data_IF_072525688119
#
_entry.id   IF_072525688119
#
_cell.length_a   1.000
_cell.length_b   1.000
_cell.length_c   1.000
_cell.angle_alpha   90.00
_cell.angle_beta   90.00
_cell.angle_gamma   90.00
#
_symmetry.space_group_name_H-M   'P 1'
#
loop_
_entity.id
_entity.type
_entity.pdbx_description
1 polymer ?
#
# COMPACT_ATOMS: atom_id res chain seq x y z
N UNK A 1 2.05 -6.06 16.68
CA UNK A 1 1.50 -5.02 15.49
C UNK A 1 -0.48 -4.80 15.45
N UNK A 2 -0.49 -3.31 15.13
CA UNK A 2 -1.62 -2.61 14.85
C UNK A 2 -1.85 -2.82 13.65
N UNK A 3 -3.09 -3.14 13.05
CA UNK A 3 -3.66 -3.29 11.91
C UNK A 3 -4.79 -2.59 11.52
N UNK A 4 -4.53 -1.64 10.44
CA UNK A 4 -5.81 -1.18 9.95
C UNK A 4 -6.41 -0.98 8.60
N UNK A 5 -7.21 -1.90 8.49
CA UNK A 5 -7.98 -1.58 6.62
C UNK A 5 -8.61 -0.51 7.05
N UNK A 6 -8.59 -0.04 5.26
CA UNK A 6 -9.58 0.42 4.47
C UNK A 6 -9.74 0.28 3.18
N UNK A 7 -11.18 0.71 2.37
CA UNK A 7 -11.82 0.26 1.29
C UNK A 7 -11.29 1.79 0.79
N UNK A 8 -11.24 2.11 -0.12
CA UNK A 8 -10.39 3.28 -1.05
C UNK A 8 -10.42 3.48 -2.53
N UNK A 9 -11.20 4.78 -2.84
CA UNK A 9 -10.82 4.89 -4.49
C UNK A 9 -9.52 5.66 -4.30
N UNK A 10 -8.99 6.68 -5.62
CA UNK A 10 -8.34 7.16 -5.91
C UNK A 10 -6.88 6.90 -5.19
N UNK A 11 -6.35 5.64 -5.96
CA UNK A 11 -5.05 4.81 -6.15
C UNK A 11 -3.92 5.74 -6.28
N UNK A 12 -4.17 7.00 -7.28
CA UNK A 12 -2.93 7.92 -7.82
C UNK A 12 -2.61 8.66 -6.07
N UNK A 13 -3.62 9.29 -6.04
CA UNK A 13 -3.65 10.45 -4.71
C UNK A 13 -2.68 8.99 -3.32
N UNK A 14 -3.00 8.11 -3.61
CA UNK A 14 -2.58 7.22 -2.46
C UNK A 14 -1.04 6.89 -2.68
N UNK A 15 -0.87 6.85 -3.51
CA UNK A 15 0.71 6.46 -4.57
C UNK A 15 1.70 7.24 -4.37
N UNK A 16 0.99 8.70 -4.34
CA UNK A 16 1.94 10.13 -4.08
C UNK A 16 2.10 9.98 -2.54
N UNK A 17 1.22 10.07 -1.72
CA UNK A 17 1.06 9.91 -0.56
C UNK A 17 2.33 9.29 0.08
N UNK A 18 2.36 7.73 -0.07
CA UNK A 18 3.36 6.43 0.59
C UNK A 18 4.57 6.98 -0.44
N UNK A 19 4.79 7.36 -1.50
CA UNK A 19 6.13 7.70 -2.03
C UNK A 19 6.53 9.06 -1.60
N UNK A 20 5.84 9.96 -0.62
CA UNK A 20 6.19 11.25 -0.38
C UNK A 20 7.61 11.08 0.83
N UNK A 21 8.90 11.29 0.12
CA UNK A 21 10.03 11.13 0.67
C UNK A 21 10.48 12.84 1.75
N UNK A 22 9.48 13.60 1.30
CA UNK A 22 9.60 15.19 2.17
C UNK A 22 8.41 14.71 3.95
N UNK A 23 7.75 13.98 3.46
CA UNK A 23 7.56 13.35 4.66
C UNK A 23 7.37 12.12 5.52
N UNK A 24 7.61 11.64 4.61
CA UNK A 24 8.38 9.79 5.11
C UNK A 24 9.73 9.73 5.38
N UNK A 25 10.30 9.77 7.03
CA UNK A 25 11.79 9.35 6.85
C UNK A 25 12.44 8.77 6.06
N UNK A 26 11.84 6.75 5.75
CA UNK A 26 12.13 6.45 4.53
C UNK A 26 11.12 5.66 4.26
N UNK A 27 11.13 5.07 2.62
CA UNK A 27 10.56 4.44 1.81
C UNK A 27 10.92 3.86 0.96
N UNK A 28 10.64 2.46 1.44
CA UNK A 28 11.16 1.29 0.35
C UNK A 28 9.26 0.59 -0.38
N UNK A 29 9.64 -0.20 -1.64
CA UNK A 29 8.34 -0.77 -1.95
C UNK A 29 9.15 -2.55 -2.02
N UNK A 30 8.95 -3.08 -1.61
CA UNK A 30 8.99 -4.39 -1.07
C UNK A 30 8.95 -5.38 -2.39
N UNK A 31 7.56 -5.38 -2.74
CA UNK A 31 6.79 -5.60 -3.42
C UNK A 31 6.02 -5.30 -4.37
N UNK A 32 6.07 -5.81 -5.52
CA UNK A 32 4.67 -5.45 -6.97
C UNK A 32 4.57 -6.29 -7.64
N UNK A 33 3.20 -7.36 -7.51
CA UNK A 33 2.82 -8.60 -8.02
C UNK A 33 1.54 -8.38 -9.09
N UNK A 34 1.56 -8.78 -9.79
CA UNK A 34 0.03 -8.55 -10.46
C UNK A 34 -0.03 -7.59 -11.18
N UNK A 35 0.99 -6.63 -11.65
CA UNK A 35 0.96 -5.38 -12.36
C UNK A 35 1.68 -5.52 -13.41
N UNK A 36 1.96 -4.66 -14.59
CA UNK A 36 2.73 -4.17 -15.91
C UNK A 36 3.41 -3.42 -15.31
N UNK A 37 3.34 -2.49 -14.90
CA UNK A 37 3.94 -1.49 -13.98
C UNK A 37 4.84 -2.35 -13.02
N UNK A 38 6.09 -1.71 -13.21
CA UNK A 38 7.36 -1.59 -12.05
C UNK A 38 7.14 -0.68 -10.86
N UNK A 39 6.16 -0.05 -10.66
CA UNK A 39 6.23 1.34 -9.35
C UNK A 39 4.78 1.44 -9.13
N UNK A 40 4.89 1.59 -7.92
CA UNK A 40 3.38 1.86 -6.81
C UNK A 40 2.37 2.61 -7.92
N UNK A 41 2.90 3.84 -8.73
CA UNK A 41 1.93 4.93 -9.09
C UNK A 41 1.09 4.27 -10.54
N UNK A 42 2.03 3.44 -11.47
CA UNK A 42 2.03 2.63 -12.23
C UNK A 42 0.80 1.38 -12.22
N UNK A 43 1.09 0.87 -10.66
CA UNK A 43 0.26 -0.10 -10.45
C UNK A 43 -0.76 0.51 -10.21
N UNK A 44 -1.34 1.36 -9.71
CA UNK A 44 -1.88 2.27 -9.02
C UNK A 44 -3.13 2.72 -10.32
N UNK A 45 -2.56 3.11 -11.21
CA UNK A 45 -3.11 3.69 -12.19
C UNK A 45 -3.86 2.52 -13.11
N UNK A 46 -3.15 0.99 -13.15
CA UNK A 46 -3.90 0.27 -13.79
C UNK A 46 -5.52 0.24 -13.20
N UNK A 47 -4.90 -0.57 -11.74
CA UNK A 47 -6.26 -0.58 -11.18
C UNK A 47 -7.38 0.31 -11.11
N UNK A 48 -7.11 1.82 -11.03
CA UNK A 48 -7.97 2.78 -11.72
C UNK A 48 -8.49 2.55 -13.05
N UNK A 49 -7.53 2.48 -13.93
CA UNK A 49 -8.12 2.14 -15.34
C UNK A 49 -9.23 0.72 -15.05
N UNK A 50 -8.88 -0.51 -14.95
CA UNK A 50 -9.47 -1.31 -14.40
C UNK A 50 -11.15 -0.95 -14.03
N UNK A 51 -10.73 -0.39 -13.20
CA UNK A 51 -12.22 -0.08 -11.75
C UNK A 51 -13.69 1.38 -13.18
N UNK A 52 -13.09 1.82 -14.15
CA UNK A 52 -13.67 2.47 -14.61
C UNK A 52 -14.22 1.66 -15.51
N UNK A 53 -14.23 0.34 -15.85
CA UNK A 53 -15.02 -0.10 -16.54
C UNK A 53 -16.21 -0.76 -16.30
N UNK A 54 -15.93 -0.60 -14.47
CA UNK A 54 -17.11 -1.22 -13.63
C UNK A 54 -17.72 0.06 -12.93
N UNK A 55 -18.87 -0.73 -12.19
CA UNK A 55 -19.36 0.20 -11.26
C UNK A 55 -18.53 0.58 -9.44
N UNK A 56 -17.39 -0.25 -9.84
CA UNK A 56 -16.81 0.02 -8.14
C UNK A 56 -15.61 1.45 -8.29
N UNK A 57 -16.25 1.82 -7.28
CA UNK A 57 -15.70 3.63 -7.02
C UNK A 57 -14.52 3.08 -5.87
N UNK A 58 -14.34 2.04 -5.18
CA UNK A 58 -13.59 1.97 -3.99
C UNK A 58 -12.80 0.00 -4.43
N UNK A 59 -12.12 0.56 -5.72
CA UNK A 59 -11.13 -0.33 -6.17
C UNK A 59 -10.23 -0.39 -5.46
N UNK A 60 -9.36 -0.36 -4.73
CA UNK A 60 -8.33 -0.85 -3.87
C UNK A 60 -8.97 -1.04 -2.45
N UNK A 61 -7.85 -2.22 -1.99
CA UNK A 61 -7.82 -1.97 -0.45
C UNK A 61 -6.25 -1.94 0.08
N UNK A 62 -6.71 -0.99 1.41
CA UNK A 62 -5.27 -0.49 1.57
C UNK A 62 -5.20 -1.16 3.20
N UNK A 63 -4.27 -2.09 3.78
CA UNK A 63 -3.53 -2.32 5.11
C UNK A 63 -2.86 -1.77 5.38
N UNK A 64 -2.58 -0.66 6.56
CA UNK A 64 -1.81 -0.40 7.33
C UNK A 64 -1.11 -1.38 8.31
N UNK A 65 0.14 -1.53 8.43
CA UNK A 65 0.74 -2.61 9.75
C UNK A 65 1.26 -1.80 10.30
N UNK A 66 1.43 -1.23 11.57
CA UNK A 66 2.01 -0.22 12.48
C UNK A 66 2.52 -1.08 13.87
N UNK A 67 4.06 -1.27 14.00
CA UNK A 67 4.66 -1.76 15.37
C UNK A 67 3.98 -0.75 16.58
N UNK A 68 3.80 -1.24 17.95
CA UNK A 68 3.46 -0.57 19.01
C UNK A 68 4.51 0.21 19.00
N UNK A 69 4.36 1.30 19.78
CA UNK A 69 5.02 2.73 20.23
C UNK A 69 5.96 2.46 20.78
N UNK A 70 5.91 1.43 21.71
CA UNK A 70 6.92 1.22 22.56
C UNK A 70 8.16 0.04 22.24
N UNK A 71 7.65 -0.74 21.02
CA UNK A 71 8.43 -1.90 20.21
C UNK A 71 9.26 -1.94 19.18
N UNK A 72 10.84 -1.76 19.57
CA UNK A 72 11.38 -2.10 17.75
C UNK A 72 11.04 -3.17 17.35
N UNK A 73 10.57 -3.45 16.06
CA UNK A 73 9.93 -4.25 15.29
C UNK A 73 11.35 -4.18 13.75
N UNK A 74 11.90 -5.66 13.66
CA UNK A 74 12.51 -5.57 11.87
C UNK A 74 11.77 -5.25 11.03
N UNK A 75 12.15 -4.99 9.88
CA UNK A 75 11.65 -5.11 8.97
C UNK A 75 11.30 -7.16 8.09
N UNK A 76 11.84 -7.94 8.60
CA UNK A 76 11.84 -9.47 8.89
C UNK A 76 10.46 -9.74 9.46
N UNK A 77 10.45 -9.21 11.12
CA UNK A 77 8.88 -9.41 11.33
C UNK A 77 7.93 -8.96 10.84
N UNK A 78 7.98 -7.87 10.29
CA UNK A 78 6.84 -7.16 9.85
C UNK A 78 6.31 -7.74 8.71
N UNK A 79 7.24 -8.18 7.73
CA UNK A 79 6.88 -9.34 6.50
C UNK A 79 6.80 -10.59 7.17
N UNK A 80 6.96 -11.07 7.93
CA UNK A 80 6.47 -12.41 8.67
C UNK A 80 5.01 -11.76 9.20
N UNK A 81 4.47 -10.61 9.57
CA UNK A 81 3.14 -10.33 10.08
C UNK A 81 2.42 -10.18 8.86
N UNK A 82 3.06 -9.59 7.52
CA UNK A 82 2.00 -9.62 6.49
C UNK A 82 1.49 -10.83 5.72
N UNK A 83 2.56 -12.22 5.82
CA UNK A 83 2.22 -13.46 5.10
C UNK A 83 1.51 -13.87 5.95
N UNK A 84 1.13 -13.86 7.13
CA UNK A 84 0.32 -14.35 8.17
C UNK A 84 -1.34 -13.51 8.24
N UNK A 85 -1.36 -12.47 7.95
CA UNK A 85 -2.78 -11.45 7.61
C UNK A 85 -3.79 -12.24 6.18
#
# INVERSE_FOLDING_TARGET
MIMVGNQRGNGLKLAAHLMNIHDNDHVEVHELRGFTAENLHGAFQEADAVSKGTKCQQYLFSLSISPPETEKVSTSEILEAIERA
#
